data_IF_036614736944
#
_entry.id   IF_036614736944
#
_cell.length_a   1.000
_cell.length_b   1.000
_cell.length_c   1.000
_cell.angle_alpha   90.00
_cell.angle_beta   90.00
_cell.angle_gamma   90.00
#
_symmetry.space_group_name_H-M   'P 1'
#
loop_
_entity.id
_entity.type
_entity.pdbx_description
1 polymer ?
#
# COMPACT_ATOMS: atom_id res chain seq x y z
N UNK A 1 2.83 39.07 -49.75
CA UNK A 1 2.43 38.31 -51.38
C UNK A 1 3.76 38.12 -51.72
N UNK A 2 4.80 36.83 -51.01
CA UNK A 2 5.87 36.93 -52.09
C UNK A 2 6.27 34.88 -52.16
N UNK A 3 5.50 34.75 -51.33
CA UNK A 3 5.50 33.06 -51.16
C UNK A 3 5.60 32.08 -52.73
N UNK A 4 4.93 32.55 -53.35
CA UNK A 4 3.90 31.83 -54.38
C UNK A 4 5.16 31.86 -55.88
N UNK A 5 5.84 33.02 -56.00
CA UNK A 5 6.76 32.76 -56.70
C UNK A 5 8.06 32.22 -56.38
N UNK A 6 8.63 32.05 -55.19
CA UNK A 6 9.91 31.35 -55.20
C UNK A 6 9.33 29.54 -55.34
N UNK A 7 8.24 28.97 -54.99
CA UNK A 7 7.77 27.90 -55.39
C UNK A 7 7.94 27.06 -56.97
N UNK A 8 7.69 28.15 -57.57
CA UNK A 8 7.67 28.22 -59.25
C UNK A 8 9.07 28.04 -59.75
N UNK A 9 10.01 29.11 -59.44
CA UNK A 9 11.57 29.23 -59.17
C UNK A 9 12.37 27.67 -58.74
N UNK A 10 11.78 27.12 -57.88
CA UNK A 10 12.12 26.37 -57.64
C UNK A 10 11.95 24.66 -58.04
N UNK A 11 10.61 25.15 -58.22
CA UNK A 11 10.55 23.67 -59.33
C UNK A 11 10.64 23.47 -60.75
N UNK A 12 11.20 24.46 -61.30
CA UNK A 12 11.48 24.93 -62.71
C UNK A 12 13.00 24.73 -62.48
N UNK A 13 13.91 25.28 -61.86
CA UNK A 13 15.29 24.64 -61.53
C UNK A 13 15.63 23.47 -60.68
N UNK A 14 14.47 22.67 -60.12
CA UNK A 14 14.48 21.64 -59.84
C UNK A 14 14.08 20.65 -61.31
N UNK A 15 13.21 21.33 -62.23
CA UNK A 15 13.11 20.67 -63.70
C UNK A 15 14.59 20.45 -63.90
N UNK A 16 15.41 21.82 -64.08
CA UNK A 16 16.47 22.09 -65.10
C UNK A 16 17.51 20.77 -64.38
N UNK A 17 17.91 21.00 -63.04
CA UNK A 17 18.93 20.16 -62.38
C UNK A 17 18.24 18.33 -62.97
N UNK A 18 17.02 18.09 -62.73
CA UNK A 18 16.56 16.56 -62.80
C UNK A 18 17.43 16.27 -64.50
N UNK A 19 17.06 16.97 -65.45
CA UNK A 19 17.69 17.24 -67.11
C UNK A 19 19.16 17.31 -66.81
N UNK A 20 19.55 18.11 -66.00
CA UNK A 20 21.45 18.09 -67.11
C UNK A 20 22.21 17.46 -65.96
N UNK A 21 22.01 17.37 -64.85
CA UNK A 21 23.03 16.55 -63.54
C UNK A 21 22.76 15.34 -64.49
N UNK A 22 24.02 14.34 -64.33
CA UNK A 22 24.01 12.38 -64.39
C UNK A 22 23.49 12.16 -62.88
N UNK A 23 22.64 11.19 -62.93
CA UNK A 23 21.96 10.48 -61.95
C UNK A 23 23.04 9.29 -61.72
N UNK A 24 23.93 9.46 -60.43
CA UNK A 24 24.37 8.19 -60.01
C UNK A 24 23.65 7.51 -58.98
N UNK A 25 23.35 6.28 -58.95
CA UNK A 25 22.60 5.31 -57.85
C UNK A 25 23.45 5.63 -56.54
N UNK A 26 23.06 5.82 -55.76
CA UNK A 26 23.12 6.07 -54.34
C UNK A 26 23.51 4.65 -53.86
N UNK A 27 24.80 4.45 -53.39
CA UNK A 27 24.81 3.18 -53.00
C UNK A 27 24.31 2.78 -52.13
N UNK A 28 23.84 1.33 -51.84
CA UNK A 28 22.21 0.69 -51.11
C UNK A 28 22.97 1.11 -49.52
N UNK A 29 23.79 1.12 -49.11
CA UNK A 29 24.22 1.47 -47.26
C UNK A 29 23.77 2.94 -47.34
N UNK A 30 23.72 3.96 -48.48
CA UNK A 30 23.69 5.08 -48.00
C UNK A 30 22.13 5.50 -48.14
N UNK A 31 21.68 4.49 -48.65
CA UNK A 31 19.88 4.73 -48.58
C UNK A 31 19.25 4.07 -47.52
N UNK A 32 19.91 3.00 -46.97
CA UNK A 32 19.81 2.31 -46.10
C UNK A 32 19.87 3.21 -44.73
N UNK A 33 20.84 3.94 -44.57
CA UNK A 33 21.29 4.65 -43.60
C UNK A 33 20.39 6.37 -43.38
N UNK A 34 19.98 6.78 -44.58
CA UNK A 34 18.71 7.73 -44.46
C UNK A 34 18.14 7.12 -44.03
N UNK A 35 17.01 5.95 -44.67
CA UNK A 35 15.69 5.47 -44.38
C UNK A 35 16.16 5.42 -42.35
N UNK A 36 17.06 4.55 -42.26
CA UNK A 36 17.03 4.53 -40.45
C UNK A 36 17.33 5.65 -40.10
N UNK A 37 17.90 6.92 -40.03
CA UNK A 37 17.88 8.23 -39.68
C UNK A 37 16.48 9.02 -39.64
N UNK A 38 15.60 8.52 -40.91
CA UNK A 38 14.53 9.00 -41.35
C UNK A 38 13.48 8.01 -40.54
N UNK A 39 13.65 7.21 -39.71
CA UNK A 39 12.63 6.38 -38.95
C UNK A 39 12.18 6.83 -37.93
N UNK A 40 11.31 7.08 -36.99
CA UNK A 40 10.77 7.97 -35.81
C UNK A 40 11.24 7.11 -35.34
N UNK A 41 11.69 7.57 -34.16
CA UNK A 41 12.07 6.83 -32.75
C UNK A 41 10.58 6.02 -32.27
N UNK A 42 11.28 4.69 -31.68
CA UNK A 42 9.78 4.31 -31.12
C UNK A 42 9.23 4.47 -29.82
N UNK A 43 8.27 4.34 -29.83
CA UNK A 43 7.78 5.50 -28.60
C UNK A 43 8.23 5.15 -26.88
N UNK A 44 8.83 5.29 -26.35
CA UNK A 44 9.40 5.00 -25.05
C UNK A 44 8.78 4.25 -23.65
N UNK A 45 8.22 2.96 -24.14
CA UNK A 45 7.24 2.49 -23.03
C UNK A 45 7.49 2.82 -21.69
N UNK A 46 8.79 2.72 -21.61
CA UNK A 46 9.17 3.44 -20.13
C UNK A 46 8.33 4.41 -19.70
N UNK A 47 7.98 5.47 -19.99
CA UNK A 47 7.62 6.84 -19.97
C UNK A 47 6.14 6.54 -19.57
N UNK A 48 5.62 5.89 -20.07
CA UNK A 48 4.06 5.02 -20.07
C UNK A 48 4.10 4.73 -18.73
N UNK A 49 5.24 3.49 -18.42
CA UNK A 49 5.05 2.85 -17.10
C UNK A 49 5.33 4.13 -16.12
N UNK A 50 5.96 4.86 -16.30
CA UNK A 50 6.34 5.60 -15.01
C UNK A 50 5.03 6.82 -14.62
N UNK A 51 4.27 7.40 -15.83
CA UNK A 51 3.18 8.13 -15.45
C UNK A 51 2.31 7.13 -15.19
N UNK A 52 1.97 6.05 -15.18
CA UNK A 52 0.90 5.42 -14.78
C UNK A 52 0.79 4.68 -13.32
N UNK A 53 2.00 4.47 -13.29
CA UNK A 53 2.58 4.16 -11.40
C UNK A 53 2.85 5.26 -10.61
N UNK A 54 2.67 6.44 -11.13
CA UNK A 54 2.51 7.81 -10.24
C UNK A 54 1.11 7.95 -10.34
N UNK A 55 0.37 8.03 -11.41
CA UNK A 55 -1.02 8.10 -11.48
C UNK A 55 -1.87 7.00 -10.12
N UNK A 56 -1.11 6.00 -10.63
CA UNK A 56 -1.77 5.23 -9.22
C UNK A 56 -1.63 5.58 -7.70
N UNK A 57 -0.07 5.33 -7.67
CA UNK A 57 0.04 6.70 -6.47
C UNK A 57 -0.35 7.32 -5.70
N UNK A 58 -0.44 8.29 -6.86
CA UNK A 58 -1.60 9.91 -6.62
C UNK A 58 -2.77 9.48 -6.15
N UNK A 59 -3.75 8.74 -6.49
CA UNK A 59 -4.99 7.76 -6.65
C UNK A 59 -4.96 7.29 -5.40
N UNK A 60 -3.54 5.95 -4.95
CA UNK A 60 -3.79 5.66 -3.31
C UNK A 60 -3.50 6.95 -2.54
N UNK A 61 -2.63 7.66 -2.57
CA UNK A 61 -2.49 9.13 -1.41
C UNK A 61 -3.80 10.07 -1.66
N UNK A 62 -4.68 9.92 -2.64
CA UNK A 62 -5.54 10.51 -2.41
C UNK A 62 -6.86 9.62 -1.51
N UNK A 63 -7.09 8.34 -1.75
CA UNK A 63 -7.80 7.52 -1.20
C UNK A 63 -7.16 7.22 0.44
N UNK A 64 -6.84 7.33 0.34
CA UNK A 64 -5.77 7.46 2.18
C UNK A 64 -5.94 8.80 2.82
N UNK A 65 -5.81 9.90 1.71
CA UNK A 65 -6.30 11.42 2.78
C UNK A 65 -7.75 11.38 2.28
N UNK A 66 -8.79 10.82 1.99
CA UNK A 66 -10.27 11.08 2.33
C UNK A 66 -10.71 9.62 2.93
N UNK A 67 -10.04 8.71 3.58
CA UNK A 67 -10.73 7.69 4.28
C UNK A 67 -11.09 8.04 5.52
N UNK A 68 -10.54 9.23 5.90
CA UNK A 68 -11.28 9.89 7.81
C UNK A 68 -11.97 10.52 7.45
N UNK A 69 -12.50 10.90 6.48
CA UNK A 69 -13.83 11.92 5.98
C UNK A 69 -14.90 11.07 5.50
N UNK A 70 -14.70 9.68 5.43
CA UNK A 70 -15.56 8.63 5.22
C UNK A 70 -16.37 8.50 6.38
N UNK A 71 -18.08 8.54 6.15
CA UNK A 71 -19.03 8.66 7.55
C UNK A 71 -18.79 7.44 8.37
N UNK A 72 -18.46 7.29 9.46
CA UNK A 72 -17.76 6.48 10.28
C UNK A 72 -19.40 6.03 10.99
N UNK A 73 -19.95 4.78 10.25
CA UNK A 73 -20.81 4.18 11.09
C UNK A 73 -20.72 3.79 12.40
N UNK A 74 -21.00 4.83 13.33
CA UNK A 74 -20.54 4.64 14.89
C UNK A 74 -21.50 3.76 15.10
N UNK A 75 -21.08 2.16 15.28
CA UNK A 75 -22.58 1.63 16.04
C UNK A 75 -23.05 2.62 17.41
N UNK A 76 -24.39 3.20 17.38
CA UNK A 76 -25.29 3.62 18.16
C UNK A 76 -25.10 2.69 19.35
N UNK A 77 -24.79 1.48 19.58
CA UNK A 77 -25.03 0.98 20.53
C UNK A 77 -23.54 1.45 21.76
N UNK A 78 -23.36 1.39 22.60
CA UNK A 78 -21.44 1.06 23.16
C UNK A 78 -21.52 -0.69 23.38
N UNK A 79 -22.27 -1.29 23.73
CA UNK A 79 -21.60 -2.58 23.57
C UNK A 79 -21.15 -3.32 22.00
N UNK A 80 -21.59 -3.05 21.00
CA UNK A 80 -21.38 -3.05 20.08
C UNK A 80 -19.87 -2.53 19.30
N UNK A 81 -19.70 -1.28 19.82
CA UNK A 81 -18.56 -0.16 19.88
C UNK A 81 -17.38 -1.34 20.59
N UNK A 82 -17.91 -1.68 21.62
CA UNK A 82 -16.84 -2.43 22.50
C UNK A 82 -16.41 -3.65 21.89
N UNK A 83 -17.04 -4.61 21.29
CA UNK A 83 -17.23 -5.87 20.93
C UNK A 83 -16.51 -5.60 20.05
N UNK A 84 -16.60 -4.34 18.80
CA UNK A 84 -16.02 -4.77 17.68
C UNK A 84 -14.43 -4.08 18.13
N UNK A 85 -14.44 -3.49 18.86
CA UNK A 85 -12.62 -3.34 19.65
C UNK A 85 -11.98 -4.59 20.29
N UNK A 86 -12.51 -4.89 20.65
CA UNK A 86 -12.02 -6.49 21.01
C UNK A 86 -11.93 -7.11 20.40
N UNK A 87 -12.76 -7.70 19.12
CA UNK A 87 -12.73 -8.68 17.83
C UNK A 87 -11.03 -8.02 17.23
N UNK A 88 -10.98 -6.62 16.82
CA UNK A 88 -10.32 -6.21 16.76
C UNK A 88 -8.86 -6.47 16.75
N UNK A 89 -8.71 -6.33 18.55
CA UNK A 89 -7.44 -6.48 18.95
C UNK A 89 -6.95 -7.93 19.27
N UNK A 90 -8.40 -8.56 19.15
CA UNK A 90 -8.42 -10.33 19.08
C UNK A 90 -7.74 -10.51 17.50
N UNK A 91 -7.81 -10.09 16.42
CA UNK A 91 -7.20 -10.49 15.08
C UNK A 91 -5.63 -9.83 14.96
N UNK A 92 -5.82 -8.23 15.58
CA UNK A 92 -4.14 -8.25 16.06
C UNK A 92 -3.21 -9.25 16.71
N UNK A 93 -4.09 -9.65 17.46
CA UNK A 93 -3.10 -10.61 18.02
C UNK A 93 -2.63 -12.10 17.34
N UNK A 94 -3.90 -12.65 16.76
CA UNK A 94 -3.91 -13.51 15.60
C UNK A 94 -2.85 -13.26 14.60
N UNK A 95 -2.64 -11.85 14.02
CA UNK A 95 -1.75 -11.15 12.84
C UNK A 95 -0.55 -11.07 13.73
N UNK A 96 -0.58 -10.59 14.54
CA UNK A 96 0.98 -10.45 15.33
C UNK A 96 1.47 -11.17 16.02
N UNK A 97 1.14 -11.58 17.03
CA UNK A 97 1.09 -12.17 18.38
C UNK A 97 0.82 -11.19 19.56
N UNK A 98 1.09 -11.55 20.91
CA UNK A 98 1.17 -11.30 22.05
C UNK A 98 2.25 -10.54 22.00
N UNK A 99 2.81 -9.45 22.69
CA UNK A 99 3.83 -8.57 22.80
C UNK A 99 4.72 -9.27 23.75
N UNK A 100 4.27 -9.78 24.79
CA UNK A 100 4.66 -10.26 26.12
C UNK A 100 3.83 -11.81 26.08
N UNK A 101 4.76 -12.96 25.50
CA UNK A 101 3.97 -13.75 25.41
C UNK A 101 4.23 -14.80 26.87
N UNK A 102 5.06 -14.26 28.03
CA UNK A 102 5.22 -15.63 28.74
C UNK A 102 5.18 -14.96 30.46
N UNK A 103 4.17 -13.80 30.31
CA UNK A 103 3.91 -12.91 31.15
C UNK A 103 2.72 -13.34 31.98
N UNK A 104 2.55 -13.78 32.92
CA UNK A 104 1.47 -14.05 34.00
C UNK A 104 0.91 -12.17 35.14
N UNK A 105 -0.33 -11.80 34.97
CA UNK A 105 -0.02 -10.81 34.99
C UNK A 105 0.11 -10.52 36.58
N UNK A 106 0.11 -11.14 37.48
CA UNK A 106 0.21 -10.98 38.99
C UNK A 106 1.64 -11.29 38.98
N UNK A 107 2.35 -12.35 38.07
CA UNK A 107 3.92 -11.91 38.72
C UNK A 107 4.75 -10.71 37.92
N UNK A 108 3.94 -9.45 37.16
CA UNK A 108 3.99 -8.47 36.94
C UNK A 108 3.52 -7.10 37.58
N UNK A 109 4.16 -6.17 37.93
CA UNK A 109 3.54 -5.24 38.66
C UNK A 109 3.32 -4.41 37.87
N UNK A 110 4.47 -4.20 36.39
CA UNK A 110 3.85 -3.28 35.77
C UNK A 110 2.89 -3.07 35.18
N UNK A 111 2.61 -4.07 34.54
CA UNK A 111 0.87 -4.14 33.84
C UNK A 111 0.27 -4.10 34.66
N UNK A 112 -0.15 -4.41 35.99
CA UNK A 112 -1.23 -3.43 36.97
C UNK A 112 -0.80 -2.29 37.12
N UNK A 113 0.40 -1.65 36.93
CA UNK A 113 0.39 -0.24 37.14
C UNK A 113 -0.05 0.39 35.53
N UNK A 114 0.05 0.16 34.15
CA UNK A 114 -0.04 0.31 32.93
C UNK A 114 -1.71 0.48 33.17
N UNK A 115 -1.96 -0.88 33.06
CA UNK A 115 -3.55 -0.91 33.22
C UNK A 115 -4.53 -0.82 34.24
N UNK A 116 -4.01 -0.52 35.56
CA UNK A 116 -5.31 0.10 36.53
C UNK A 116 -5.69 -1.46 37.14
N UNK A 117 -5.16 -2.80 36.51
CA UNK A 117 -6.25 -3.57 37.04
C UNK A 117 -5.32 -4.95 37.84
N UNK A 118 -5.70 -4.80 39.15
CA UNK A 118 -5.09 -5.46 39.66
C UNK A 118 -5.90 -7.24 39.91
N UNK A 119 -5.73 -7.89 38.91
CA UNK A 119 -6.31 -8.90 38.68
C UNK A 119 -5.11 -9.99 39.74
N UNK A 120 -6.48 -10.46 41.08
CA UNK A 120 -5.83 -11.25 42.18
C UNK A 120 -5.56 -13.13 41.91
N UNK A 121 -6.66 -13.42 40.62
CA UNK A 121 -6.13 -15.04 40.30
C UNK A 121 -5.95 -14.81 38.44
N UNK A 122 -4.96 -15.46 37.75
CA UNK A 122 -5.35 -15.52 36.60
C UNK A 122 -4.76 -17.01 36.20
N UNK A 123 -6.01 -17.44 35.65
CA UNK A 123 -5.41 -18.77 35.18
C UNK A 123 -4.25 -19.15 34.63
N UNK A 124 -3.21 -19.93 34.89
CA UNK A 124 -2.04 -19.83 34.41
C UNK A 124 -1.67 -21.32 33.64
N UNK A 125 -3.16 -22.05 33.45
CA UNK A 125 -2.86 -22.95 32.13
C UNK A 125 -3.54 -24.08 32.73
N UNK A 126 -4.04 -24.97 31.69
CA UNK A 126 -4.11 -26.97 31.98
C UNK A 126 -3.30 -27.17 30.55
N UNK A 127 -3.86 -28.80 30.75
CA UNK A 127 -3.45 -29.33 29.78
C UNK A 127 -4.69 -29.18 28.44
N UNK A 128 -5.42 -28.18 28.17
CA UNK A 128 -6.10 -28.00 27.07
C UNK A 128 -6.28 -26.26 26.77
N UNK A 129 -5.56 -25.40 27.50
CA UNK A 129 -5.64 -24.28 27.39
C UNK A 129 -4.22 -23.66 28.18
N UNK A 130 -2.98 -23.52 27.56
CA UNK A 130 -1.89 -23.09 27.95
C UNK A 130 -1.79 -21.40 28.01
N UNK A 131 -1.47 -21.11 29.15
CA UNK A 131 -1.09 -19.49 29.11
C UNK A 131 0.21 -19.02 28.16
N UNK A 132 0.05 -18.05 27.25
CA UNK A 132 0.63 -17.58 26.02
C UNK A 132 0.89 -16.20 26.48
N UNK A 133 0.82 -15.08 27.15
CA UNK A 133 1.18 -13.55 27.92
C UNK A 133 -0.12 -12.90 28.12
N UNK A 134 0.26 -12.12 28.63
CA UNK A 134 -0.59 -10.83 28.80
C UNK A 134 0.40 -9.44 28.45
N UNK A 135 -1.13 -8.83 27.72
CA UNK A 135 -0.42 -6.92 27.32
C UNK A 135 -1.24 -6.20 27.78
N UNK A 136 -1.41 -4.91 28.16
CA UNK A 136 -1.96 -3.85 28.30
C UNK A 136 -2.90 -3.32 27.17
N UNK A 137 -3.86 -3.10 27.06
CA UNK A 137 -4.75 -2.86 26.04
C UNK A 137 -5.69 -1.42 26.27
N UNK A 138 -5.74 -0.91 25.04
CA UNK A 138 -6.67 0.53 25.03
C UNK A 138 -7.57 0.44 24.27
N UNK A 139 -8.99 0.40 24.67
CA UNK A 139 -10.32 -0.09 24.06
C UNK A 139 -11.33 0.99 24.16
N UNK A 140 -12.10 1.53 23.62
CA UNK A 140 -12.38 2.53 23.62
C UNK A 140 -12.72 4.02 24.77
N UNK A 141 -11.22 3.77 24.95
CA UNK A 141 -10.67 5.42 25.70
C UNK A 141 -10.65 4.58 27.26
N UNK A 142 -10.82 3.01 27.42
CA UNK A 142 -10.26 2.90 28.56
C UNK A 142 -9.29 1.78 28.79
N UNK A 143 -8.46 1.75 30.11
CA UNK A 143 -7.44 0.47 29.71
C UNK A 143 -7.54 0.07 30.22
N UNK A 144 -6.95 -1.63 29.89
CA UNK A 144 -7.49 -2.61 30.44
C UNK A 144 -6.31 -3.66 30.12
N UNK A 145 -6.30 -5.19 30.12
CA UNK A 145 -5.62 -6.49 30.27
C UNK A 145 -5.93 -7.31 29.17
N UNK A 146 -5.13 -7.79 28.32
CA UNK A 146 -5.87 -9.06 27.32
C UNK A 146 -4.53 -10.13 27.89
N UNK A 147 -5.38 -11.12 27.84
CA UNK A 147 -4.80 -12.18 27.87
C UNK A 147 -4.95 -13.14 27.00
N UNK A 148 -3.95 -13.51 26.94
CA UNK A 148 -3.67 -15.20 25.37
C UNK A 148 -3.69 -15.87 25.87
N UNK A 149 -4.34 -16.88 25.84
CA UNK A 149 -4.20 -18.22 26.15
C UNK A 149 -4.22 -19.46 24.48
N UNK A 150 -3.63 -20.61 24.12
CA UNK A 150 -3.52 -21.29 23.23
C UNK A 150 -4.20 -22.66 23.33
N UNK A 151 -5.31 -23.15 22.82
CA UNK A 151 -5.66 -24.46 23.09
C UNK A 151 -4.51 -25.21 22.92
N UNK A 152 -4.82 -26.64 22.77
CA UNK A 152 -3.96 -28.08 22.18
C UNK A 152 -3.98 -28.31 20.68
N UNK A 153 -5.16 -27.93 19.97
CA UNK A 153 -5.27 -27.32 18.38
C UNK A 153 -4.59 -26.56 17.86
N UNK A 154 -4.18 -25.15 18.76
CA UNK A 154 -3.44 -23.78 18.60
C UNK A 154 -4.47 -22.98 18.34
N UNK A 155 -5.87 -23.03 18.51
CA UNK A 155 -6.41 -22.04 18.51
C UNK A 155 -6.60 -20.58 19.51
N UNK A 156 -5.91 -19.59 19.23
CA UNK A 156 -5.87 -18.89 20.01
C UNK A 156 -7.42 -18.06 20.93
N UNK A 157 -7.40 -18.26 22.13
CA UNK A 157 -8.57 -17.53 22.97
C UNK A 157 -7.66 -16.24 23.80
N UNK A 158 -8.05 -14.99 23.85
CA UNK A 158 -8.09 -13.82 24.14
C UNK A 158 -9.09 -13.56 25.15
N UNK A 159 -8.68 -13.54 26.37
CA UNK A 159 -9.90 -12.82 27.63
C UNK A 159 -9.19 -11.13 27.68
N UNK A 160 -10.00 -10.69 27.61
CA UNK A 160 -10.25 -8.94 27.62
C UNK A 160 -10.69 -8.99 29.02
N UNK A 161 -9.99 -8.12 29.95
CA UNK A 161 -10.75 -7.37 30.81
C UNK A 161 -10.94 -6.07 31.30
N UNK A 162 -11.73 -5.41 31.34
CA UNK A 162 -11.93 -3.93 31.01
C UNK A 162 -12.70 -3.05 32.43
N UNK A 163 -11.70 -2.23 32.80
CA UNK A 163 -12.92 -1.95 33.75
C UNK A 163 -14.28 -1.43 33.64
N UNK A 164 -14.94 -1.59 34.52
CA UNK A 164 -16.42 -1.36 34.56
C UNK A 164 -17.00 0.12 34.77
#
# INVERSE_FOLDING_TARGET
MNERFSDASDEELGRRLRAELPRYVAPARLHAAIVEAAAPAPPRRSAWLAAAFAAAATALVLVLAFVPLLPRILPADPAQRLMRSVVAEHERALMWGARRPEAIPTALPWLTQESGIGLTRVFGGDDRLAFRGAEPVYLEGRRGIALHYRDADGHLVTYMVLPA
#
